data_IF_061577640267
#
_entry.id   IF_061577640267
#
_cell.length_a   1.000
_cell.length_b   1.000
_cell.length_c   1.000
_cell.angle_alpha   90.00
_cell.angle_beta   90.00
_cell.angle_gamma   90.00
#
_symmetry.space_group_name_H-M   'P 1'
#
loop_
_entity.id
_entity.type
_entity.pdbx_description
1 polymer ?
2 non-polymer ?
3 non-polymer ?
4 non-polymer ?
5 non-polymer ?
6 non-polymer ?
7 non-polymer ?
8 water ?
#
# COMPACT_ATOMS: atom_id res chain seq x y z
N UNK A 1 -20.40 -7.59 -10.73
CA UNK A 1 -19.11 -8.36 -10.60
C UNK A 1 -19.25 -9.60 -9.70
N UNK A 2 -20.50 -9.97 -9.39
CA UNK A 2 -20.84 -11.15 -8.57
C UNK A 2 -20.13 -12.44 -9.05
N UNK A 3 -20.04 -12.63 -10.37
CA UNK A 3 -19.41 -13.82 -10.96
C UNK A 3 -17.86 -13.95 -10.76
N UNK A 4 -17.21 -12.95 -10.17
CA UNK A 4 -15.80 -13.08 -9.76
C UNK A 4 -15.67 -13.50 -8.30
N UNK A 5 -16.77 -13.56 -7.57
CA UNK A 5 -16.63 -13.83 -6.13
C UNK A 5 -16.29 -15.26 -5.80
N UNK A 6 -15.46 -15.36 -4.75
CA UNK A 6 -15.08 -16.58 -4.10
C UNK A 6 -15.87 -16.76 -2.77
N UNK A 7 -16.36 -17.97 -2.54
CA UNK A 7 -17.17 -18.28 -1.36
C UNK A 7 -16.33 -19.01 -0.29
N UNK A 8 -16.31 -18.52 0.94
CA UNK A 8 -15.48 -19.14 1.98
C UNK A 8 -16.05 -20.46 2.46
N UNK A 9 -15.34 -21.56 2.32
CA UNK A 9 -15.81 -22.87 2.80
C UNK A 9 -15.32 -23.18 4.23
N UNK A 10 -14.13 -22.70 4.59
CA UNK A 10 -13.68 -22.81 5.97
C UNK A 10 -12.60 -21.78 6.22
N UNK A 11 -12.46 -21.42 7.48
CA UNK A 11 -11.39 -20.55 8.01
C UNK A 11 -10.84 -21.11 9.29
N UNK A 12 -9.56 -20.88 9.50
CA UNK A 12 -8.96 -21.15 10.77
C UNK A 12 -7.82 -20.13 10.94
N UNK A 13 -7.46 -19.84 12.17
CA UNK A 13 -6.27 -19.09 12.45
C UNK A 13 -5.09 -20.06 12.41
N UNK A 14 -4.20 -19.89 11.45
CA UNK A 14 -3.13 -20.90 11.24
C UNK A 14 -1.87 -20.55 12.04
N UNK A 15 -1.71 -19.28 12.36
CA UNK A 15 -0.47 -18.88 13.02
C UNK A 15 -0.70 -17.64 13.80
N UNK A 16 -0.08 -17.59 14.96
CA UNK A 16 -0.02 -16.37 15.73
C UNK A 16 1.39 -16.17 16.20
N UNK A 17 2.05 -15.11 15.80
CA UNK A 17 3.39 -14.87 16.24
C UNK A 17 3.32 -13.86 17.36
N UNK A 18 4.43 -13.16 17.57
CA UNK A 18 4.48 -12.14 18.57
C UNK A 18 3.61 -10.98 18.16
N UNK A 19 3.39 -10.81 16.87
CA UNK A 19 2.60 -9.71 16.37
C UNK A 19 1.64 -10.10 15.30
N UNK A 20 2.03 -10.99 14.40
CA UNK A 20 1.24 -11.25 13.21
C UNK A 20 0.34 -12.45 13.42
N UNK A 21 -0.91 -12.28 13.05
CA UNK A 21 -1.87 -13.37 13.01
C UNK A 21 -2.26 -13.72 11.57
N UNK A 22 -2.22 -15.02 11.23
CA UNK A 22 -2.52 -15.47 9.89
C UNK A 22 -3.78 -16.33 9.86
N UNK A 23 -4.69 -16.00 8.97
CA UNK A 23 -5.87 -16.82 8.72
C UNK A 23 -5.71 -17.58 7.41
N UNK A 24 -6.02 -18.88 7.44
CA UNK A 24 -5.97 -19.76 6.26
C UNK A 24 -7.41 -20.17 5.94
N UNK A 25 -7.89 -19.82 4.75
CA UNK A 25 -9.25 -20.14 4.33
C UNK A 25 -9.21 -21.10 3.17
N UNK A 26 -10.25 -21.93 3.05
CA UNK A 26 -10.49 -22.61 1.80
C UNK A 26 -11.67 -21.95 1.15
N UNK A 27 -11.56 -21.65 -0.14
CA UNK A 27 -12.62 -20.91 -0.81
C UNK A 27 -13.10 -21.63 -2.08
N UNK A 28 -14.34 -21.37 -2.46
CA UNK A 28 -14.83 -21.96 -3.68
C UNK A 28 -14.83 -20.86 -4.70
N UNK A 29 -14.05 -21.08 -5.74
CA UNK A 29 -13.85 -20.09 -6.78
C UNK A 29 -14.92 -20.25 -7.87
N UNK A 30 -14.95 -19.34 -8.85
CA UNK A 30 -15.94 -19.33 -9.94
C UNK A 30 -15.94 -20.58 -10.85
N UNK A 31 -14.83 -21.32 -10.86
CA UNK A 31 -14.77 -22.65 -11.46
C UNK A 31 -15.39 -23.80 -10.62
N UNK A 32 -16.04 -23.48 -9.51
CA UNK A 32 -16.56 -24.51 -8.60
C UNK A 32 -15.50 -25.25 -7.80
N UNK A 33 -14.21 -24.97 -8.01
CA UNK A 33 -13.14 -25.64 -7.27
C UNK A 33 -12.70 -24.89 -5.99
N UNK A 34 -11.88 -25.57 -5.22
CA UNK A 34 -11.45 -25.15 -3.88
C UNK A 34 -10.01 -24.71 -3.90
N UNK A 35 -9.77 -23.50 -3.42
CA UNK A 35 -8.40 -22.98 -3.30
C UNK A 35 -8.16 -22.46 -1.85
N UNK A 36 -6.91 -22.52 -1.46
CA UNK A 36 -6.45 -21.99 -0.19
C UNK A 36 -6.04 -20.52 -0.36
N UNK A 37 -6.49 -19.68 0.57
CA UNK A 37 -6.12 -18.25 0.63
C UNK A 37 -5.55 -17.99 2.07
N UNK A 38 -4.40 -17.31 2.14
CA UNK A 38 -3.78 -16.95 3.44
C UNK A 38 -3.63 -15.46 3.51
N UNK A 39 -3.90 -14.89 4.67
CA UNK A 39 -3.80 -13.47 4.82
C UNK A 39 -3.70 -13.07 6.28
N UNK A 40 -3.22 -11.87 6.49
CA UNK A 40 -3.03 -11.33 7.82
C UNK A 40 -4.32 -10.66 8.31
N UNK A 41 -4.61 -10.88 9.56
CA UNK A 41 -5.75 -10.28 10.22
C UNK A 41 -5.18 -9.07 10.95
N UNK A 42 -5.69 -7.91 10.57
CA UNK A 42 -5.14 -6.63 10.98
C UNK A 42 -6.36 -5.83 11.42
N UNK A 43 -6.23 -5.06 12.50
CA UNK A 43 -7.35 -4.28 13.09
C UNK A 43 -7.76 -3.00 12.31
N UNK A 44 -7.00 -2.66 11.28
CA UNK A 44 -7.11 -1.38 10.61
C UNK A 44 -6.27 -0.30 11.22
N UNK A 45 -6.24 0.84 10.57
CA UNK A 45 -5.36 1.92 11.02
C UNK A 45 -5.88 3.30 10.63
N UNK A 46 -5.27 4.35 11.18
CA UNK A 46 -5.49 5.66 10.68
C UNK A 46 -4.16 6.35 10.38
N UNK A 47 -4.16 7.30 9.43
CA UNK A 47 -3.00 8.12 9.08
C UNK A 47 -3.52 9.54 8.88
N UNK A 48 -2.74 10.56 9.24
CA UNK A 48 -3.19 11.91 9.04
C UNK A 48 -2.15 12.84 8.49
N UNK A 49 -2.65 13.81 7.73
CA UNK A 49 -1.89 14.81 7.04
C UNK A 49 -2.09 16.07 7.88
N UNK A 50 -1.10 16.45 8.67
CA UNK A 50 -1.26 17.58 9.61
C UNK A 50 -0.69 18.85 9.00
N UNK A 51 -1.57 19.76 8.58
CA UNK A 51 -1.22 20.96 7.84
C UNK A 51 -1.07 22.16 8.78
N UNK A 52 0.16 22.65 8.90
CA UNK A 52 0.48 23.71 9.79
C UNK A 52 0.06 25.09 9.23
N UNK A 53 -0.08 26.09 10.13
CA UNK A 53 -0.40 27.44 9.69
C UNK A 53 0.59 27.98 8.66
N UNK A 54 1.87 27.68 8.81
CA UNK A 54 2.82 28.13 7.79
C UNK A 54 2.75 27.38 6.47
N UNK A 55 1.79 26.48 6.35
CA UNK A 55 1.62 25.65 5.18
C UNK A 55 2.56 24.47 4.97
N UNK A 56 3.48 24.23 5.90
CA UNK A 56 4.23 22.98 5.93
C UNK A 56 3.35 21.88 6.55
N UNK A 57 3.74 20.63 6.35
CA UNK A 57 3.00 19.51 6.95
C UNK A 57 3.95 18.87 7.95
N UNK A 58 3.42 18.42 9.04
CA UNK A 58 4.18 17.69 10.04
C UNK A 58 4.37 16.21 9.59
N UNK A 59 5.61 15.77 9.48
CA UNK A 59 5.90 14.39 9.08
C UNK A 59 6.87 13.79 10.06
N UNK A 60 7.11 12.50 9.93
CA UNK A 60 8.11 11.82 10.77
C UNK A 60 9.14 11.08 9.98
N UNK A 61 10.26 10.84 10.64
CA UNK A 61 11.27 9.88 10.16
C UNK A 61 11.22 8.72 11.13
N UNK A 62 11.10 7.52 10.59
CA UNK A 62 10.95 6.31 11.41
C UNK A 62 11.66 5.13 10.71
N UNK A 63 12.51 4.40 11.45
CA UNK A 63 13.16 3.19 10.90
C UNK A 63 12.15 2.05 10.78
N UNK A 64 12.23 1.29 9.69
CA UNK A 64 11.23 0.19 9.43
C UNK A 64 12.05 -1.06 9.12
N UNK A 65 12.21 -1.89 10.16
CA UNK A 65 13.04 -3.04 10.08
C UNK A 65 12.66 -3.97 8.94
N UNK A 66 11.39 -4.04 8.60
CA UNK A 66 10.93 -4.97 7.55
C UNK A 66 11.68 -4.69 6.24
N UNK A 67 12.03 -3.42 6.03
CA UNK A 67 12.67 -2.95 4.81
C UNK A 67 14.11 -2.52 5.02
N UNK A 68 14.59 -2.57 6.27
CA UNK A 68 15.92 -2.09 6.59
C UNK A 68 16.19 -0.64 6.26
N UNK A 69 15.19 0.25 6.31
CA UNK A 69 15.50 1.66 6.10
C UNK A 69 14.67 2.64 6.90
N UNK A 70 15.13 3.89 6.91
CA UNK A 70 14.35 5.00 7.48
C UNK A 70 13.41 5.52 6.40
N UNK A 71 12.15 5.76 6.75
CA UNK A 71 11.17 6.31 5.85
C UNK A 71 10.69 7.65 6.35
N UNK A 72 10.29 8.47 5.41
CA UNK A 72 9.53 9.67 5.68
C UNK A 72 8.08 9.27 5.60
N UNK A 73 7.35 9.49 6.68
CA UNK A 73 5.97 9.11 6.80
C UNK A 73 5.09 10.22 7.39
N UNK A 74 3.80 10.18 7.05
CA UNK A 74 2.80 10.88 7.83
C UNK A 74 2.47 10.02 9.07
N UNK A 75 2.08 10.68 10.19
CA UNK A 75 1.87 9.91 11.42
C UNK A 75 0.69 8.98 11.24
N UNK A 76 0.78 7.81 11.88
CA UNK A 76 -0.20 6.74 11.74
C UNK A 76 -0.17 5.76 12.92
N UNK A 77 -1.26 5.01 13.11
CA UNK A 77 -1.21 3.86 14.04
C UNK A 77 -2.42 2.93 13.87
N UNK A 78 -2.41 1.82 14.58
CA UNK A 78 -3.44 0.81 14.52
C UNK A 78 -4.66 1.24 15.28
N UNK A 79 -5.82 0.87 14.77
CA UNK A 79 -7.05 0.93 15.53
C UNK A 79 -6.93 0.06 16.76
N UNK A 80 -7.38 0.56 17.90
CA UNK A 80 -7.38 -0.17 19.17
C UNK A 80 -8.82 -0.45 19.52
N UNK A 81 -9.11 -1.70 19.91
CA UNK A 81 -10.42 -2.06 20.47
C UNK A 81 -11.62 -1.68 19.60
N UNK A 82 -11.48 -1.77 18.29
CA UNK A 82 -12.55 -1.36 17.37
C UNK A 82 -13.08 0.08 17.53
N UNK A 83 -12.25 0.97 18.09
CA UNK A 83 -12.53 2.42 18.13
C UNK A 83 -12.79 3.04 16.76
N UNK A 84 -13.55 4.13 16.71
CA UNK A 84 -13.61 5.00 15.55
C UNK A 84 -12.16 5.46 15.12
N UNK A 85 -11.84 5.38 13.82
CA UNK A 85 -10.47 5.70 13.44
C UNK A 85 -10.09 7.18 13.70
N UNK A 86 -11.08 8.07 13.76
CA UNK A 86 -10.90 9.49 14.12
C UNK A 86 -10.22 9.59 15.49
N UNK A 87 -10.59 8.70 16.39
CA UNK A 87 -9.93 8.67 17.70
C UNK A 87 -8.51 8.15 17.60
N UNK A 88 -8.28 7.16 16.73
CA UNK A 88 -6.94 6.68 16.47
C UNK A 88 -6.05 7.81 15.96
N UNK A 89 -6.56 8.54 14.98
CA UNK A 89 -5.80 9.56 14.30
C UNK A 89 -5.42 10.66 15.27
N UNK A 90 -6.41 11.08 16.08
CA UNK A 90 -6.18 12.07 17.15
C UNK A 90 -5.15 11.63 18.18
N UNK A 91 -5.32 10.42 18.71
CA UNK A 91 -4.34 9.88 19.66
C UNK A 91 -2.96 9.81 19.02
N UNK A 92 -2.85 9.33 17.78
CA UNK A 92 -1.50 9.14 17.20
C UNK A 92 -0.81 10.43 16.83
N UNK A 93 -1.59 11.41 16.38
CA UNK A 93 -1.01 12.70 16.09
C UNK A 93 -0.40 13.28 17.39
N UNK A 94 -1.10 13.13 18.52
CA UNK A 94 -0.62 13.65 19.81
C UNK A 94 0.58 12.85 20.26
N UNK A 95 0.48 11.52 20.27
CA UNK A 95 1.62 10.74 20.73
C UNK A 95 2.85 10.86 19.84
N UNK A 96 2.69 10.75 18.51
CA UNK A 96 3.89 10.64 17.66
C UNK A 96 4.50 12.01 17.39
N UNK A 97 3.71 13.08 17.43
CA UNK A 97 4.24 14.38 17.08
C UNK A 97 4.01 15.49 18.08
N UNK A 98 3.16 15.25 19.06
CA UNK A 98 2.80 16.29 20.03
C UNK A 98 1.71 17.24 19.62
N UNK A 99 1.06 17.02 18.47
CA UNK A 99 0.03 17.98 17.99
C UNK A 99 -1.43 17.61 18.27
N UNK A 100 -2.29 18.62 18.41
CA UNK A 100 -3.75 18.45 18.29
C UNK A 100 -4.25 19.34 17.17
N UNK A 101 -5.47 19.07 16.76
CA UNK A 101 -6.06 19.78 15.65
C UNK A 101 -7.53 19.97 15.94
N UNK A 102 -8.02 21.16 15.64
CA UNK A 102 -9.44 21.47 15.75
C UNK A 102 -10.24 21.04 14.53
N UNK A 103 -9.61 20.92 13.37
CA UNK A 103 -10.36 20.57 12.19
C UNK A 103 -9.83 19.26 11.56
N UNK A 104 -10.66 18.23 11.69
CA UNK A 104 -10.46 16.90 11.15
C UNK A 104 -11.40 16.62 9.98
N UNK A 105 -10.82 16.18 8.86
CA UNK A 105 -11.62 15.81 7.68
C UNK A 105 -11.17 14.41 7.18
N UNK A 106 -12.13 13.51 7.04
CA UNK A 106 -11.89 12.21 6.51
C UNK A 106 -11.67 12.34 5.02
N UNK A 107 -10.56 11.84 4.49
CA UNK A 107 -10.38 11.86 3.03
C UNK A 107 -10.83 10.58 2.31
N UNK A 108 -10.27 9.44 2.68
CA UNK A 108 -10.48 8.21 1.93
C UNK A 108 -9.97 7.00 2.72
N UNK A 109 -10.42 5.82 2.31
CA UNK A 109 -9.94 4.61 2.92
C UNK A 109 -9.10 3.89 1.88
N UNK A 110 -7.90 3.45 2.23
CA UNK A 110 -7.06 2.65 1.35
C UNK A 110 -6.83 1.25 1.88
N UNK A 111 -6.46 0.32 0.99
CA UNK A 111 -6.10 -1.06 1.39
C UNK A 111 -4.68 -1.33 0.87
N UNK A 112 -3.69 -1.46 1.76
CA UNK A 112 -2.29 -1.53 1.30
C UNK A 112 -1.79 -2.85 0.83
N UNK A 113 -2.51 -3.92 1.06
CA UNK A 113 -1.99 -5.23 0.72
C UNK A 113 -3.16 -6.16 0.47
N UNK A 114 -3.91 -5.84 -0.58
CA UNK A 114 -5.12 -6.58 -0.87
C UNK A 114 -4.85 -8.05 -1.17
N UNK A 115 -3.62 -8.36 -1.58
CA UNK A 115 -3.21 -9.73 -1.81
C UNK A 115 -3.06 -10.56 -0.55
N UNK A 116 -2.72 -9.98 0.59
CA UNK A 116 -2.53 -10.83 1.77
C UNK A 116 -2.72 -10.18 3.13
N UNK A 117 -3.53 -9.14 3.21
CA UNK A 117 -3.91 -8.63 4.51
C UNK A 117 -5.24 -7.92 4.36
N UNK A 118 -6.06 -7.98 5.41
CA UNK A 118 -7.35 -7.30 5.42
C UNK A 118 -7.20 -5.88 5.94
N UNK A 119 -5.97 -5.44 6.14
CA UNK A 119 -5.73 -4.06 6.59
C UNK A 119 -6.42 -3.00 5.72
N UNK A 120 -7.08 -2.06 6.39
CA UNK A 120 -7.50 -0.81 5.73
C UNK A 120 -6.90 0.34 6.56
N UNK A 121 -6.58 1.44 5.90
CA UNK A 121 -6.11 2.65 6.56
C UNK A 121 -7.05 3.84 6.18
N UNK A 122 -7.55 4.52 7.20
CA UNK A 122 -8.36 5.69 6.99
C UNK A 122 -7.43 6.92 7.02
N UNK A 123 -7.51 7.72 5.98
CA UNK A 123 -6.62 8.88 5.84
C UNK A 123 -7.41 10.12 6.16
N UNK A 124 -6.89 10.95 7.05
CA UNK A 124 -7.52 12.22 7.49
C UNK A 124 -6.67 13.42 7.15
N UNK A 125 -7.32 14.57 7.00
CA UNK A 125 -6.63 15.87 6.92
C UNK A 125 -6.87 16.60 8.21
N UNK A 126 -5.79 16.93 8.93
CA UNK A 126 -5.88 17.69 10.18
C UNK A 126 -5.37 19.14 9.99
N UNK A 127 -6.19 20.11 10.38
CA UNK A 127 -5.93 21.52 10.23
C UNK A 127 -6.24 22.23 11.54
N UNK A 128 -5.66 23.44 11.65
CA UNK A 128 -5.78 24.29 12.82
C UNK A 128 -5.16 23.55 13.99
N UNK A 129 -3.84 23.49 13.91
CA UNK A 129 -3.00 22.74 14.80
C UNK A 129 -2.41 23.59 15.91
N UNK A 130 -2.25 22.99 17.09
CA UNK A 130 -1.51 23.57 18.20
C UNK A 130 -0.62 22.49 18.76
N UNK A 131 0.54 22.86 19.27
CA UNK A 131 1.55 21.92 19.73
C UNK A 131 1.56 21.76 21.25
N UNK A 132 1.81 20.53 21.70
CA UNK A 132 2.04 20.18 23.10
C UNK A 132 3.32 19.39 23.07
N UNK A 133 3.35 18.15 23.55
CA UNK A 133 4.61 17.38 23.57
C UNK A 133 4.43 15.93 23.10
N UNK A 134 5.51 15.37 22.55
CA UNK A 134 5.54 14.01 22.06
C UNK A 134 5.46 13.00 23.19
N UNK A 135 4.67 11.93 22.99
CA UNK A 135 4.54 10.84 23.99
C UNK A 135 4.72 9.47 23.28
N UNK A 136 5.98 9.09 23.08
CA UNK A 136 6.31 7.91 22.29
C UNK A 136 6.09 6.63 23.06
N UNK A 137 5.56 5.62 22.37
CA UNK A 137 5.36 4.32 22.98
C UNK A 137 6.68 3.52 23.10
N UNK A 138 6.72 2.61 24.08
CA UNK A 138 7.80 1.62 24.24
C UNK A 138 8.18 0.98 22.90
N UNK A 139 9.45 1.15 22.50
CA UNK A 139 9.95 0.56 21.26
C UNK A 139 9.58 1.33 20.01
N UNK A 140 9.11 2.56 20.19
CA UNK A 140 8.85 3.49 19.08
C UNK A 140 9.89 4.63 19.06
N UNK A 141 10.53 4.80 17.91
CA UNK A 141 11.54 5.83 17.73
C UNK A 141 11.25 6.61 16.44
N UNK A 142 11.14 7.93 16.62
CA UNK A 142 10.48 8.79 15.68
C UNK A 142 11.02 10.22 15.81
N UNK A 143 11.51 10.79 14.73
CA UNK A 143 11.95 12.16 14.73
C UNK A 143 10.90 12.97 13.95
N UNK A 144 10.42 14.08 14.48
CA UNK A 144 9.35 14.85 13.84
C UNK A 144 10.01 15.91 12.91
N UNK A 145 9.48 16.12 11.70
CA UNK A 145 10.02 17.14 10.77
C UNK A 145 8.88 17.92 10.10
N UNK A 146 9.20 19.12 9.60
CA UNK A 146 8.28 19.93 8.84
C UNK A 146 8.69 19.88 7.43
N UNK A 147 7.73 19.61 6.56
CA UNK A 147 8.02 19.50 5.15
C UNK A 147 7.12 20.43 4.33
N UNK A 148 7.73 21.19 3.42
CA UNK A 148 6.98 22.04 2.49
C UNK A 148 6.35 21.09 1.52
N UNK A 149 5.05 21.25 1.20
CA UNK A 149 4.41 20.30 0.25
C UNK A 149 5.05 20.22 -1.15
N UNK A 150 5.54 21.35 -1.66
CA UNK A 150 6.29 21.35 -2.94
C UNK A 150 7.54 20.46 -2.88
N UNK A 151 8.30 20.51 -1.77
CA UNK A 151 9.44 19.63 -1.57
C UNK A 151 9.00 18.18 -1.44
N UNK A 152 7.84 17.94 -0.79
CA UNK A 152 7.30 16.57 -0.67
C UNK A 152 7.01 15.98 -2.03
N UNK A 153 6.31 16.73 -2.90
CA UNK A 153 5.95 16.23 -4.21
C UNK A 153 7.20 15.93 -5.03
N UNK A 154 8.24 16.73 -4.87
CA UNK A 154 9.48 16.45 -5.60
C UNK A 154 10.14 15.16 -5.03
N UNK A 155 10.11 15.00 -3.71
CA UNK A 155 10.56 13.74 -3.10
C UNK A 155 9.80 12.54 -3.66
N UNK A 156 8.47 12.63 -3.82
CA UNK A 156 7.66 11.52 -4.40
C UNK A 156 8.20 11.13 -5.81
N UNK A 157 8.28 12.10 -6.69
CA UNK A 157 8.82 11.93 -8.05
C UNK A 157 10.17 11.23 -8.02
N UNK A 158 11.02 11.64 -7.08
CA UNK A 158 12.39 11.11 -6.97
C UNK A 158 12.45 9.75 -6.32
N UNK A 159 11.31 9.15 -5.94
CA UNK A 159 11.29 7.79 -5.36
C UNK A 159 11.63 7.71 -3.88
N UNK A 160 11.63 8.85 -3.19
CA UNK A 160 12.08 8.95 -1.80
C UNK A 160 10.92 8.97 -0.85
N UNK A 161 9.70 8.74 -1.37
CA UNK A 161 8.54 8.60 -0.50
C UNK A 161 7.85 7.29 -0.84
N UNK A 162 8.61 6.20 -0.74
CA UNK A 162 8.11 4.93 -1.17
C UNK A 162 6.98 4.36 -0.27
N UNK A 163 6.83 4.83 0.97
CA UNK A 163 5.73 4.41 1.83
C UNK A 163 4.38 4.73 1.23
N UNK A 164 3.64 3.72 0.79
CA UNK A 164 2.42 3.96 0.01
C UNK A 164 1.41 4.82 0.75
N UNK A 165 1.22 4.65 2.07
CA UNK A 165 0.21 5.49 2.70
C UNK A 165 0.58 6.96 2.62
N UNK A 166 1.83 7.26 2.89
CA UNK A 166 2.36 8.64 2.86
C UNK A 166 2.36 9.22 1.42
N UNK A 167 2.77 8.43 0.44
CA UNK A 167 2.80 8.90 -0.93
C UNK A 167 1.39 9.27 -1.34
N UNK A 168 0.43 8.42 -0.98
CA UNK A 168 -0.97 8.68 -1.30
C UNK A 168 -1.41 9.94 -0.55
N UNK A 169 -1.02 10.11 0.70
CA UNK A 169 -1.37 11.38 1.38
C UNK A 169 -0.88 12.59 0.63
N UNK A 170 0.30 12.44 0.04
CA UNK A 170 0.97 13.55 -0.62
C UNK A 170 0.17 13.99 -1.84
N UNK A 171 -0.31 13.01 -2.61
CA UNK A 171 -1.09 13.25 -3.81
C UNK A 171 -2.49 13.86 -3.47
N UNK A 172 -3.11 13.40 -2.40
CA UNK A 172 -4.40 13.97 -1.99
C UNK A 172 -4.15 15.39 -1.51
N UNK A 173 -3.11 15.61 -0.72
CA UNK A 173 -2.77 16.93 -0.26
C UNK A 173 -2.53 17.89 -1.43
N UNK A 174 -1.77 17.43 -2.39
CA UNK A 174 -1.51 18.17 -3.66
C UNK A 174 -2.84 18.57 -4.31
N UNK A 175 -3.78 17.65 -4.40
CA UNK A 175 -5.11 17.94 -4.93
C UNK A 175 -5.85 19.01 -4.13
N UNK A 176 -5.88 18.84 -2.82
CA UNK A 176 -6.45 19.82 -1.92
C UNK A 176 -5.82 21.22 -2.04
N UNK A 177 -4.50 21.26 -2.05
CA UNK A 177 -3.76 22.51 -2.16
C UNK A 177 -3.94 23.25 -3.50
N UNK A 178 -4.06 22.54 -4.61
CA UNK A 178 -4.32 23.18 -5.89
C UNK A 178 -5.81 23.45 -6.10
N UNK A 179 -6.63 22.97 -5.18
CA UNK A 179 -8.04 23.27 -5.15
C UNK A 179 -8.86 22.46 -6.13
N UNK A 180 -8.36 21.28 -6.53
CA UNK A 180 -9.10 20.41 -7.48
C UNK A 180 -10.07 19.54 -6.73
N UNK A 181 -9.71 19.14 -5.51
CA UNK A 181 -10.60 18.29 -4.69
C UNK A 181 -10.87 18.91 -3.28
N UNK A 182 -12.15 19.14 -2.97
CA UNK A 182 -12.57 19.52 -1.60
C UNK A 182 -14.04 19.19 -1.31
N UNK B 3 21.55 6.01 14.12
CA UNK B 3 20.72 7.01 14.86
C UNK B 3 19.34 6.44 15.17
N UNK B 4 18.57 6.11 14.13
CA UNK B 4 17.27 5.43 14.30
C UNK B 4 17.38 3.94 13.99
N UNK B 5 18.43 3.56 13.29
CA UNK B 5 18.60 2.22 12.82
C UNK B 5 18.55 1.22 13.97
N UNK B 6 17.91 0.08 13.72
CA UNK B 6 17.89 -1.05 14.62
C UNK B 6 18.86 -2.07 14.11
N UNK B 7 19.58 -2.72 15.01
CA UNK B 7 20.62 -3.68 14.61
C UNK B 7 20.10 -5.11 14.85
N UNK B 8 20.28 -5.98 13.87
CA UNK B 8 19.77 -7.34 13.93
C UNK B 8 20.67 -8.14 14.81
N UNK B 9 20.11 -8.82 15.78
CA UNK B 9 20.89 -9.68 16.65
C UNK B 9 20.69 -11.10 16.26
N UNK B 10 19.47 -11.47 15.86
CA UNK B 10 19.19 -12.82 15.40
C UNK B 10 17.98 -12.82 14.46
N UNK B 11 17.85 -13.87 13.66
CA UNK B 11 16.84 -13.98 12.65
C UNK B 11 16.31 -15.43 12.69
N UNK B 12 15.04 -15.62 12.37
CA UNK B 12 14.45 -16.94 12.31
C UNK B 12 13.27 -16.84 11.34
N UNK B 13 13.01 -17.91 10.59
CA UNK B 13 11.83 -18.01 9.80
C UNK B 13 10.82 -18.80 10.62
N UNK B 14 9.86 -18.09 11.20
CA UNK B 14 9.00 -18.72 12.20
C UNK B 14 7.79 -19.39 11.57
N UNK B 15 7.39 -18.96 10.38
CA UNK B 15 6.21 -19.51 9.76
C UNK B 15 6.42 -19.53 8.28
N UNK B 16 5.97 -20.62 7.68
CA UNK B 16 5.81 -20.78 6.27
C UNK B 16 4.57 -21.62 6.06
N UNK B 17 3.51 -21.02 5.56
CA UNK B 17 2.30 -21.70 5.20
C UNK B 17 2.33 -22.00 3.72
N UNK B 18 1.14 -22.15 3.14
CA UNK B 18 0.96 -22.43 1.72
C UNK B 18 1.48 -21.34 0.80
N UNK B 19 1.28 -20.09 1.23
CA UNK B 19 1.73 -18.93 0.53
C UNK B 19 2.58 -17.98 1.33
N UNK B 20 2.35 -17.78 2.63
CA UNK B 20 3.04 -16.69 3.33
C UNK B 20 4.20 -17.23 4.19
N UNK B 21 5.24 -16.43 4.30
CA UNK B 21 6.43 -16.74 5.05
C UNK B 21 6.74 -15.57 5.97
N UNK B 22 7.03 -15.83 7.23
CA UNK B 22 7.20 -14.78 8.22
C UNK B 22 8.58 -14.93 8.81
N UNK B 23 9.31 -13.84 8.81
CA UNK B 23 10.59 -13.76 9.46
C UNK B 23 10.40 -13.14 10.84
N UNK B 24 11.16 -13.59 11.84
CA UNK B 24 11.10 -12.95 13.18
C UNK B 24 12.50 -12.64 13.59
N UNK B 25 12.79 -11.34 13.82
CA UNK B 25 14.09 -10.94 14.25
C UNK B 25 14.09 -10.38 15.67
N UNK B 26 15.17 -10.60 16.37
CA UNK B 26 15.52 -9.83 17.57
C UNK B 26 16.46 -8.74 17.08
N UNK B 27 16.09 -7.51 17.37
CA UNK B 27 16.91 -6.35 17.05
C UNK B 27 17.25 -5.52 18.29
N UNK B 28 18.33 -4.75 18.22
CA UNK B 28 18.68 -3.78 19.26
C UNK B 28 18.33 -2.39 18.75
N UNK B 29 17.51 -1.66 19.51
CA UNK B 29 16.98 -0.37 19.06
C UNK B 29 17.86 0.75 19.61
N UNK B 30 17.55 2.00 19.24
CA UNK B 30 18.36 3.15 19.73
C UNK B 30 18.33 3.36 21.26
N UNK B 31 17.33 2.86 21.98
CA UNK B 31 17.36 2.87 23.42
C UNK B 31 18.30 1.79 24.01
N UNK B 32 19.03 1.09 23.15
CA UNK B 32 19.88 0.01 23.62
C UNK B 32 19.13 -1.28 23.98
N UNK B 33 17.80 -1.26 23.92
CA UNK B 33 16.98 -2.42 24.27
C UNK B 33 16.68 -3.39 23.10
N UNK B 34 16.28 -4.61 23.45
CA UNK B 34 16.00 -5.70 22.48
C UNK B 34 14.49 -5.78 22.23
N UNK B 35 14.12 -5.83 20.96
CA UNK B 35 12.73 -5.94 20.54
C UNK B 35 12.58 -7.01 19.47
N UNK B 36 11.38 -7.55 19.37
CA UNK B 36 11.02 -8.44 18.32
C UNK B 36 10.50 -7.66 17.12
N UNK B 37 10.88 -8.12 15.93
CA UNK B 37 10.30 -7.60 14.70
C UNK B 37 9.89 -8.76 13.80
N UNK B 38 8.65 -8.76 13.33
CA UNK B 38 8.09 -9.84 12.52
C UNK B 38 7.56 -9.24 11.24
N UNK B 39 7.89 -9.85 10.12
CA UNK B 39 7.43 -9.35 8.85
C UNK B 39 7.42 -10.45 7.80
N UNK B 40 6.50 -10.29 6.84
CA UNK B 40 6.42 -11.17 5.68
C UNK B 40 7.65 -11.04 4.83
N UNK B 41 8.16 -12.17 4.38
CA UNK B 41 9.22 -12.23 3.40
C UNK B 41 8.52 -12.43 2.04
N UNK B 42 8.71 -11.46 1.16
CA UNK B 42 7.95 -11.36 -0.10
C UNK B 42 9.00 -11.21 -1.15
N UNK B 43 8.84 -11.89 -2.27
CA UNK B 43 9.80 -11.77 -3.38
C UNK B 43 9.82 -10.40 -4.13
N UNK B 44 8.84 -9.53 -3.94
CA UNK B 44 8.76 -8.31 -4.72
C UNK B 44 7.81 -8.55 -5.87
N UNK B 45 7.38 -7.46 -6.52
CA UNK B 45 6.37 -7.53 -7.54
C UNK B 45 6.50 -6.37 -8.52
N UNK B 46 5.84 -6.49 -9.66
CA UNK B 46 5.73 -5.43 -10.62
C UNK B 46 4.24 -5.19 -10.90
N UNK B 47 3.93 -3.91 -11.19
CA UNK B 47 2.65 -3.45 -11.66
C UNK B 47 2.87 -2.57 -12.91
N UNK B 48 1.91 -2.64 -13.82
CA UNK B 48 1.99 -2.14 -15.20
C UNK B 48 0.78 -1.25 -15.52
N UNK B 49 1.04 -0.07 -16.04
CA UNK B 49 0.02 0.84 -16.49
C UNK B 49 0.00 0.80 -18.02
N UNK B 50 -0.98 0.11 -18.60
CA UNK B 50 -0.85 -0.12 -20.06
C UNK B 50 -1.69 0.90 -20.78
N UNK B 51 -1.00 1.81 -21.48
CA UNK B 51 -1.65 2.95 -22.14
C UNK B 51 -1.92 2.63 -23.60
N UNK B 52 -3.17 2.77 -24.02
CA UNK B 52 -3.63 2.38 -25.33
C UNK B 52 -3.56 3.56 -26.31
N UNK B 53 -3.53 3.28 -27.62
CA UNK B 53 -3.54 4.39 -28.58
C UNK B 53 -4.75 5.32 -28.42
N UNK B 54 -5.91 4.81 -28.04
CA UNK B 54 -7.06 5.67 -27.81
C UNK B 54 -7.02 6.49 -26.51
N UNK B 55 -5.91 6.40 -25.76
CA UNK B 55 -5.74 7.18 -24.55
C UNK B 55 -6.36 6.57 -23.27
N UNK B 56 -7.06 5.45 -23.40
CA UNK B 56 -7.50 4.73 -22.22
C UNK B 56 -6.39 3.80 -21.72
N UNK B 57 -6.62 3.22 -20.53
CA UNK B 57 -5.67 2.28 -19.94
C UNK B 57 -6.39 0.99 -19.73
N UNK B 58 -5.63 -0.11 -19.85
CA UNK B 58 -6.10 -1.42 -19.59
C UNK B 58 -6.00 -1.66 -18.09
N UNK B 59 -7.12 -2.07 -17.51
CA UNK B 59 -7.19 -2.37 -16.11
C UNK B 59 -7.88 -3.69 -15.94
N UNK B 60 -7.97 -4.17 -14.69
CA UNK B 60 -8.59 -5.48 -14.42
C UNK B 60 -9.59 -5.35 -13.24
N UNK B 61 -10.61 -6.23 -13.22
CA UNK B 61 -11.37 -6.52 -12.00
C UNK B 61 -10.94 -7.89 -11.51
N UNK B 62 -10.68 -7.97 -10.21
CA UNK B 62 -10.26 -9.22 -9.57
C UNK B 62 -10.77 -9.21 -8.18
N UNK B 63 -11.27 -10.35 -7.75
CA UNK B 63 -11.75 -10.56 -6.39
C UNK B 63 -10.53 -10.75 -5.54
N UNK B 64 -10.60 -10.22 -4.32
CA UNK B 64 -9.48 -10.32 -3.36
C UNK B 64 -10.07 -10.78 -2.04
N UNK B 65 -9.87 -12.05 -1.74
CA UNK B 65 -10.46 -12.64 -0.59
C UNK B 65 -9.98 -12.07 0.75
N UNK B 66 -8.75 -11.56 0.81
CA UNK B 66 -8.24 -10.99 2.06
C UNK B 66 -9.17 -9.89 2.56
N UNK B 67 -9.72 -9.15 1.60
CA UNK B 67 -10.59 -8.01 1.89
C UNK B 67 -12.05 -8.27 1.54
N UNK B 68 -12.36 -9.39 0.88
CA UNK B 68 -13.72 -9.83 0.59
C UNK B 68 -14.48 -8.92 -0.39
N UNK B 69 -13.80 -8.40 -1.39
CA UNK B 69 -14.47 -7.76 -2.47
C UNK B 69 -13.63 -7.70 -3.73
N UNK B 70 -14.28 -7.25 -4.79
CA UNK B 70 -13.66 -7.10 -6.09
C UNK B 70 -13.02 -5.72 -6.19
N UNK B 71 -11.78 -5.68 -6.68
CA UNK B 71 -11.03 -4.48 -6.87
C UNK B 71 -10.81 -4.13 -8.32
N UNK B 72 -10.81 -2.81 -8.60
CA UNK B 72 -10.23 -2.30 -9.80
C UNK B 72 -8.71 -2.14 -9.61
N UNK B 73 -7.93 -2.78 -10.49
CA UNK B 73 -6.47 -2.84 -10.36
C UNK B 73 -5.79 -2.67 -11.69
N UNK B 74 -4.59 -2.11 -11.65
CA UNK B 74 -3.72 -2.28 -12.75
C UNK B 74 -3.15 -3.68 -12.61
N UNK B 75 -2.84 -4.33 -13.74
CA UNK B 75 -2.29 -5.68 -13.67
C UNK B 75 -0.93 -5.76 -12.97
N UNK B 76 -0.70 -6.86 -12.27
CA UNK B 76 0.48 -6.98 -11.43
C UNK B 76 0.79 -8.44 -11.18
N UNK B 77 2.02 -8.71 -10.72
CA UNK B 77 2.37 -9.99 -10.14
C UNK B 77 3.74 -10.03 -9.47
N UNK B 78 4.05 -11.21 -8.89
CA UNK B 78 5.18 -11.45 -8.07
C UNK B 78 6.40 -11.82 -8.89
N UNK B 79 7.53 -11.31 -8.46
CA UNK B 79 8.82 -11.74 -8.98
C UNK B 79 9.07 -13.22 -8.83
N UNK B 80 9.40 -13.87 -9.94
CA UNK B 80 9.73 -15.26 -9.99
C UNK B 80 11.23 -15.41 -10.05
N UNK B 81 11.78 -16.18 -9.12
CA UNK B 81 13.22 -16.54 -9.12
C UNK B 81 14.16 -15.34 -9.25
N UNK B 82 13.88 -14.31 -8.48
CA UNK B 82 14.71 -13.07 -8.50
C UNK B 82 15.03 -12.60 -9.94
N UNK B 83 14.15 -12.90 -10.89
CA UNK B 83 14.21 -12.30 -12.20
C UNK B 83 14.15 -10.76 -12.08
N UNK B 84 14.61 -10.10 -13.10
CA UNK B 84 14.51 -8.62 -13.25
C UNK B 84 12.98 -8.22 -13.26
N UNK B 85 12.48 -7.24 -12.48
CA UNK B 85 11.00 -7.01 -12.43
C UNK B 85 10.40 -6.57 -13.78
N UNK B 86 11.20 -6.08 -14.70
CA UNK B 86 10.66 -5.82 -16.02
C UNK B 86 10.21 -7.09 -16.68
N UNK B 87 10.87 -8.22 -16.45
CA UNK B 87 10.42 -9.51 -17.02
C UNK B 87 9.12 -9.96 -16.35
N UNK B 88 9.04 -9.73 -15.07
CA UNK B 88 7.79 -10.01 -14.37
C UNK B 88 6.65 -9.24 -14.98
N UNK B 89 6.90 -7.97 -15.30
CA UNK B 89 5.87 -7.07 -15.82
C UNK B 89 5.40 -7.52 -17.19
N UNK B 90 6.34 -7.85 -18.06
CA UNK B 90 5.98 -8.31 -19.41
C UNK B 90 5.16 -9.59 -19.36
N UNK B 91 5.54 -10.53 -18.51
CA UNK B 91 4.85 -11.81 -18.41
C UNK B 91 3.46 -11.64 -17.82
N UNK B 92 3.34 -10.91 -16.72
CA UNK B 92 2.01 -10.68 -16.10
C UNK B 92 1.06 -9.85 -16.96
N UNK B 93 1.59 -8.93 -17.73
CA UNK B 93 0.72 -8.16 -18.59
C UNK B 93 0.12 -9.08 -19.64
N UNK B 94 0.95 -9.99 -20.14
CA UNK B 94 0.49 -10.97 -21.15
C UNK B 94 -0.48 -11.91 -20.51
N UNK B 95 -0.09 -12.49 -19.40
CA UNK B 95 -0.94 -13.49 -18.76
C UNK B 95 -2.27 -12.91 -18.26
N UNK B 96 -2.21 -11.77 -17.55
CA UNK B 96 -3.44 -11.18 -16.93
C UNK B 96 -4.42 -10.52 -17.91
N UNK B 97 -3.88 -9.87 -18.91
CA UNK B 97 -4.68 -9.06 -19.81
C UNK B 97 -4.64 -9.47 -21.31
N UNK B 98 -3.62 -10.23 -21.70
CA UNK B 98 -3.40 -10.60 -23.10
C UNK B 98 -2.69 -9.56 -23.93
N UNK B 99 -2.17 -8.51 -23.32
CA UNK B 99 -1.38 -7.53 -24.06
C UNK B 99 0.17 -7.69 -24.00
N UNK B 100 0.84 -7.17 -25.03
CA UNK B 100 2.26 -7.03 -25.07
C UNK B 100 2.50 -5.58 -25.44
N UNK B 101 3.67 -5.09 -25.07
CA UNK B 101 3.99 -3.69 -25.22
C UNK B 101 5.42 -3.63 -25.72
N UNK B 102 5.73 -2.74 -26.65
CA UNK B 102 7.09 -2.65 -27.17
C UNK B 102 7.85 -1.48 -26.52
N UNK B 103 7.17 -0.71 -25.66
CA UNK B 103 7.76 0.46 -25.00
C UNK B 103 7.41 0.38 -23.47
N UNK B 104 8.45 0.21 -22.65
CA UNK B 104 8.32 0.05 -21.22
C UNK B 104 9.18 1.10 -20.56
N UNK B 105 8.66 1.70 -19.51
CA UNK B 105 9.38 2.71 -18.76
C UNK B 105 9.13 2.49 -17.28
N UNK B 106 10.18 2.33 -16.52
CA UNK B 106 10.09 2.30 -15.08
C UNK B 106 9.71 3.66 -14.52
N UNK B 107 8.72 3.71 -13.63
CA UNK B 107 8.26 4.95 -12.99
C UNK B 107 8.83 5.12 -11.60
N UNK B 108 8.56 4.17 -10.72
CA UNK B 108 8.96 4.29 -9.30
C UNK B 108 8.80 2.95 -8.55
N UNK B 109 9.45 2.84 -7.40
CA UNK B 109 9.29 1.70 -6.48
C UNK B 109 8.51 2.14 -5.21
N UNK B 110 7.49 1.35 -4.83
CA UNK B 110 6.72 1.63 -3.64
C UNK B 110 6.82 0.44 -2.67
N UNK B 111 6.61 0.70 -1.39
CA UNK B 111 6.60 -0.31 -0.34
C UNK B 111 5.23 -0.27 0.34
N UNK B 112 4.44 -1.30 0.12
CA UNK B 112 3.03 -1.16 0.47
C UNK B 112 2.72 -1.45 1.92
N UNK B 113 3.66 -2.02 2.64
CA UNK B 113 3.38 -2.38 4.04
C UNK B 113 4.64 -2.37 4.92
N UNK B 114 5.20 -1.18 5.12
CA UNK B 114 6.54 -1.03 5.70
C UNK B 114 6.55 -1.52 7.15
N UNK B 115 5.38 -1.62 7.77
CA UNK B 115 5.35 -2.11 9.14
C UNK B 115 5.53 -3.61 9.29
N UNK B 116 5.17 -4.41 8.27
CA UNK B 116 5.16 -5.86 8.44
C UNK B 116 5.39 -6.71 7.17
N UNK B 117 5.98 -6.09 6.13
CA UNK B 117 6.40 -6.84 4.91
C UNK B 117 7.60 -6.19 4.23
N UNK B 118 8.50 -6.99 3.66
CA UNK B 118 9.59 -6.43 2.90
C UNK B 118 9.21 -6.25 1.44
N UNK B 119 7.96 -6.46 1.11
CA UNK B 119 7.51 -6.28 -0.23
C UNK B 119 7.86 -4.90 -0.82
N UNK B 120 8.39 -4.92 -2.04
CA UNK B 120 8.44 -3.72 -2.87
C UNK B 120 7.69 -4.02 -4.18
N UNK B 121 7.08 -2.99 -4.77
CA UNK B 121 6.46 -3.13 -6.06
C UNK B 121 7.05 -2.07 -7.00
N UNK B 122 7.49 -2.50 -8.17
CA UNK B 122 8.03 -1.60 -9.15
C UNK B 122 6.93 -1.35 -10.15
N UNK B 123 6.66 -0.07 -10.37
CA UNK B 123 5.62 0.39 -11.26
C UNK B 123 6.23 0.81 -12.57
N UNK B 124 5.59 0.35 -13.64
CA UNK B 124 6.01 0.64 -14.99
C UNK B 124 4.87 1.19 -15.83
N UNK B 125 5.23 2.05 -16.80
CA UNK B 125 4.34 2.44 -17.90
C UNK B 125 4.60 1.61 -19.15
N UNK B 126 3.53 1.06 -19.71
CA UNK B 126 3.64 0.23 -20.92
C UNK B 126 2.88 0.87 -22.08
N UNK B 127 3.53 1.00 -23.24
CA UNK B 127 2.97 1.68 -24.41
C UNK B 127 3.25 0.92 -25.69
N UNK B 128 2.52 1.29 -26.76
CA UNK B 128 2.65 0.67 -28.07
C UNK B 128 2.22 -0.78 -27.94
N UNK B 129 0.93 -0.99 -27.74
CA UNK B 129 0.42 -2.30 -27.32
C UNK B 129 -0.18 -3.15 -28.43
N UNK B 130 -0.07 -4.47 -28.29
CA UNK B 130 -0.69 -5.41 -29.22
C UNK B 130 -1.57 -6.36 -28.42
N UNK B 131 -2.80 -6.63 -28.87
CA UNK B 131 -3.74 -7.42 -28.05
C UNK B 131 -3.72 -8.85 -28.46
N UNK B 132 -3.10 -9.72 -27.66
CA UNK B 132 -3.16 -11.16 -27.90
C UNK B 132 -4.24 -11.70 -27.00
N UNK B 133 -4.00 -12.82 -26.30
CA UNK B 133 -5.01 -13.34 -25.37
C UNK B 133 -4.43 -13.61 -24.02
N UNK B 134 -5.27 -13.57 -23.00
CA UNK B 134 -4.89 -13.93 -21.64
C UNK B 134 -4.47 -15.39 -21.54
N UNK B 135 -3.70 -15.67 -20.48
CA UNK B 135 -3.09 -16.94 -20.19
C UNK B 135 -3.05 -16.99 -18.63
N UNK B 136 -4.21 -17.06 -18.02
CA UNK B 136 -4.31 -16.98 -16.57
C UNK B 136 -3.78 -18.21 -15.86
N UNK B 137 -3.22 -17.99 -14.65
CA UNK B 137 -2.74 -19.04 -13.74
C UNK B 137 -3.91 -19.64 -12.97
N UNK B 138 -3.67 -20.77 -12.34
CA UNK B 138 -4.70 -21.43 -11.60
C UNK B 138 -5.09 -20.62 -10.37
N UNK B 139 -6.37 -20.63 -10.06
CA UNK B 139 -6.91 -19.84 -8.97
C UNK B 139 -6.88 -18.35 -9.28
N UNK B 140 -6.54 -18.01 -10.51
CA UNK B 140 -6.49 -16.62 -10.94
C UNK B 140 -7.73 -16.32 -11.81
N UNK B 141 -8.61 -15.47 -11.34
CA UNK B 141 -9.82 -15.11 -12.15
C UNK B 141 -9.88 -13.63 -12.35
N UNK B 142 -9.86 -13.18 -13.59
CA UNK B 142 -9.59 -11.75 -13.90
C UNK B 142 -10.37 -11.31 -15.12
N UNK B 143 -11.03 -10.18 -15.01
CA UNK B 143 -11.61 -9.50 -16.18
C UNK B 143 -10.89 -8.23 -16.56
N UNK B 144 -10.76 -7.99 -17.86
CA UNK B 144 -10.04 -6.88 -18.42
C UNK B 144 -11.02 -5.79 -18.78
N UNK B 145 -10.72 -4.53 -18.47
CA UNK B 145 -11.62 -3.41 -18.85
C UNK B 145 -10.76 -2.30 -19.34
N UNK B 146 -11.25 -1.44 -20.23
CA UNK B 146 -10.54 -0.21 -20.54
C UNK B 146 -11.16 0.84 -19.71
N UNK B 147 -10.32 1.71 -19.18
CA UNK B 147 -10.76 2.82 -18.36
C UNK B 147 -10.18 4.11 -18.85
N UNK B 148 -11.01 5.17 -18.92
CA UNK B 148 -10.53 6.52 -19.28
C UNK B 148 -9.80 7.11 -18.10
N UNK B 149 -8.61 7.69 -18.31
CA UNK B 149 -7.94 8.17 -17.10
C UNK B 149 -8.76 9.23 -16.35
N UNK B 150 -9.54 10.05 -17.06
CA UNK B 150 -10.32 11.06 -16.33
C UNK B 150 -11.31 10.38 -15.43
N UNK B 151 -11.97 9.32 -15.91
CA UNK B 151 -12.86 8.50 -15.05
C UNK B 151 -12.14 7.85 -13.86
N UNK B 152 -10.90 7.42 -14.09
CA UNK B 152 -10.13 6.72 -13.07
C UNK B 152 -9.89 7.68 -11.91
N UNK B 153 -9.53 8.91 -12.22
CA UNK B 153 -9.32 9.91 -11.17
C UNK B 153 -10.56 10.27 -10.32
N UNK B 154 -11.72 10.34 -10.97
CA UNK B 154 -12.98 10.51 -10.28
C UNK B 154 -13.29 9.28 -9.39
N UNK B 155 -12.97 8.09 -9.85
CA UNK B 155 -13.14 6.87 -9.04
C UNK B 155 -12.20 6.92 -7.82
N UNK B 156 -10.98 7.40 -8.01
CA UNK B 156 -10.04 7.56 -6.87
C UNK B 156 -10.67 8.51 -5.81
N UNK B 157 -11.13 9.67 -6.24
CA UNK B 157 -11.82 10.69 -5.37
C UNK B 157 -12.91 10.10 -4.57
N UNK B 158 -13.75 9.33 -5.25
CA UNK B 158 -14.87 8.62 -4.64
C UNK B 158 -14.53 7.44 -3.76
N UNK B 159 -13.28 7.04 -3.61
CA UNK B 159 -12.95 5.93 -2.71
C UNK B 159 -13.06 4.56 -3.33
N UNK B 160 -13.18 4.51 -4.66
CA UNK B 160 -13.43 3.28 -5.38
C UNK B 160 -12.20 2.68 -6.03
N UNK B 161 -11.02 3.26 -5.78
CA UNK B 161 -9.73 2.66 -6.16
C UNK B 161 -8.86 2.56 -4.93
N UNK B 162 -9.35 1.82 -3.95
CA UNK B 162 -8.67 1.72 -2.65
C UNK B 162 -7.39 0.88 -2.67
N UNK B 163 -7.15 0.11 -3.73
CA UNK B 163 -5.88 -0.62 -3.89
C UNK B 163 -4.69 0.36 -4.00
N UNK B 164 -3.81 0.38 -3.00
CA UNK B 164 -2.79 1.40 -3.00
C UNK B 164 -1.98 1.42 -4.28
N UNK B 165 -1.57 0.27 -4.82
CA UNK B 165 -0.68 0.28 -5.95
C UNK B 165 -1.34 0.93 -7.18
N UNK B 166 -2.59 0.60 -7.38
CA UNK B 166 -3.39 1.11 -8.51
C UNK B 166 -3.69 2.61 -8.32
N UNK B 167 -4.09 3.00 -7.11
CA UNK B 167 -4.34 4.40 -6.82
C UNK B 167 -3.07 5.18 -7.09
N UNK B 168 -1.93 4.70 -6.60
CA UNK B 168 -0.66 5.39 -6.89
C UNK B 168 -0.38 5.46 -8.41
N UNK B 169 -0.65 4.36 -9.12
CA UNK B 169 -0.50 4.33 -10.58
C UNK B 169 -1.35 5.45 -11.21
N UNK B 170 -2.57 5.60 -10.72
CA UNK B 170 -3.49 6.59 -11.25
C UNK B 170 -2.94 7.98 -11.12
N UNK B 171 -2.41 8.30 -9.93
CA UNK B 171 -1.78 9.58 -9.68
C UNK B 171 -0.54 9.86 -10.53
N UNK B 172 0.33 8.86 -10.70
CA UNK B 172 1.49 9.01 -11.58
C UNK B 172 1.02 9.21 -13.02
N UNK B 173 0.13 8.35 -13.52
CA UNK B 173 -0.50 8.58 -14.85
C UNK B 173 -1.06 10.02 -15.07
N UNK B 174 -1.66 10.55 -14.03
CA UNK B 174 -2.25 11.90 -14.05
C UNK B 174 -1.18 12.95 -14.25
N UNK B 175 -0.07 12.84 -13.52
CA UNK B 175 1.07 13.77 -13.68
C UNK B 175 1.75 13.69 -15.07
N UNK B 176 1.92 12.46 -15.56
CA UNK B 176 2.38 12.21 -16.90
C UNK B 176 1.38 12.82 -17.90
N UNK B 177 0.11 12.46 -17.80
CA UNK B 177 -0.84 12.93 -18.80
C UNK B 177 -1.01 14.45 -18.75
N UNK B 178 -0.84 15.06 -17.57
CA UNK B 178 -0.94 16.51 -17.48
C UNK B 178 0.36 17.23 -17.90
N UNK B 179 1.40 16.51 -18.33
CA UNK B 179 2.67 17.15 -18.68
C UNK B 179 3.53 17.59 -17.49
N UNK B 180 3.00 17.44 -16.26
CA UNK B 180 3.70 17.83 -15.04
C UNK B 180 4.96 16.95 -14.81
N UNK B 181 4.84 15.64 -15.00
CA UNK B 181 5.96 14.70 -14.84
C UNK B 181 6.05 13.90 -16.15
X LIG C 1 7.12 -6.38 14.42
X LIG C 1 7.16 -6.07 15.74
X LIG C 1 6.67 -4.93 16.26
X LIG C 1 6.07 -4.02 15.43
X LIG C 1 5.97 -4.31 13.98
X LIG C 1 6.55 -5.59 13.51
X LIG C 1 6.50 -5.94 12.20
X LIG C 1 5.35 -3.25 13.39
X LIG C 1 5.05 -2.36 14.39
X LIG C 1 5.49 -2.82 15.60
X LIG C 1 5.39 -2.11 16.91
X LIG C 1 5.65 -0.59 16.77
X LIG C 1 6.98 -0.15 17.11
X LIG C 1 4.61 0.03 17.67
X LIG C 1 5.21 0.42 18.93
X LIG C 1 4.11 -2.32 17.51
X LIG C 1 3.52 -1.06 17.79
X LIG C 1 2.36 -0.95 16.79
X LIG C 1 2.48 0.27 16.06
X LIG C 1 1.38 0.74 14.98
X LIG C 1 0.25 1.43 15.72
X LIG C 1 1.16 -0.42 14.02
X LIG C 1 2.29 1.80 14.24
X LIG C 1 2.82 1.40 12.82
X LIG C 1 3.75 0.20 12.88
X LIG C 1 3.19 2.76 12.26
X LIG C 1 1.54 0.88 11.99
X LIG C 1 0.64 1.78 11.36
X LIG C 1 1.60 2.21 9.22
X LIG C 1 2.77 1.78 7.08
X LIG C 1 1.79 1.41 8.03
X LIG C 1 2.40 -1.01 7.60
X LIG C 1 2.03 0.01 8.61
X LIG C 1 -0.41 -0.10 8.59
X LIG C 1 0.72 0.05 9.42
X LIG C 1 0.55 1.52 9.87
X LIG D 1 9.12 -7.91 22.26
X LIG D 1 9.44 -6.84 21.30
X LIG D 1 8.15 -7.43 23.30
X LIG D 1 8.48 -9.05 21.58
X LIG D 1 10.42 -8.32 22.89
X LIG E 1 -7.64 -27.86 5.89
X LIG E 1 -8.22 -27.49 4.57
X LIG E 1 -8.09 -26.91 6.97
X LIG E 1 -8.06 -29.24 6.26
X LIG E 1 -6.17 -27.75 5.70
X LIG F 1 -11.73 16.39 20.62
X LIG F 1 -12.82 17.39 20.79
X LIG F 1 -11.12 16.55 19.29
X LIG F 1 -12.26 15.00 20.71
X LIG F 1 -10.70 16.60 21.67
X LIG G 1 -5.13 26.36 9.28
X LIG G 1 -4.33 26.57 10.46
X LIG G 1 -4.31 25.47 8.37
X LIG G 1 -4.40 24.12 8.88
X LIG G 1 -4.77 25.61 6.91
X LIG G 1 -4.35 26.87 6.34
X LIG H 1 12.63 5.61 -0.17
X LIG H 1 11.39 6.18 -0.57
X LIG H 1 12.30 4.66 0.97
X LIG H 1 12.36 3.30 0.55
X LIG H 1 13.29 4.88 2.13
X LIG H 1 12.92 6.05 2.87
X LIG I 1 2.31 20.56 -3.60
X LIG I 1 1.34 19.69 -3.00
X LIG I 1 1.83 22.00 -3.72
X LIG I 1 2.98 22.82 -3.88
X LIG I 1 0.93 22.17 -4.95
X LIG I 1 0.43 23.51 -5.01
X LIG J 1 15.45 9.47 5.57
X LIG J 1 14.40 9.80 4.65
X LIG J 1 14.60 11.14 4.13
X LIG J 1 13.46 11.73 3.28
X LIG J 1 13.57 13.18 3.11
X LIG J 1 13.17 13.97 4.26
X LIG J 1 13.07 15.49 4.05
X LIG J 1 13.01 16.12 5.35
X LIG K 1 -4.66 -24.13 -3.50
X LIG K 1 -5.20 -22.79 -3.15
X LIG K 1 -3.87 -24.01 -4.74
X LIG K 1 -5.77 -25.09 -3.72
X LIG K 1 -3.82 -24.62 -2.36
X LIG L 1 -5.75 -13.73 -4.61
X LIG L 1 -6.84 -13.60 -5.63
X LIG L 1 -5.56 -12.54 -3.70
X LIG L 1 -6.00 -14.92 -3.76
X LIG L 1 -4.53 -13.93 -5.42
X LIG M 1 8.28 -1.24 13.15
X LIG M 1 7.32 -0.93 14.23
X LIG M 1 9.18 -0.07 13.03
X LIG M 1 7.58 -1.51 11.85
X LIG M 1 9.06 -2.41 13.60
X LIG N 1 -5.06 -26.49 1.77
X LIG N 1 -5.93 -27.61 2.01
X LIG N 1 -3.79 -26.55 2.60
X LIG N 1 -2.68 -26.46 1.69
X LIG N 1 -1.57 -25.95 2.42
X LIG N 1 -0.28 -26.30 1.69
X LIG N 1 0.73 -25.32 1.90
X LIG O 1 -3.32 -16.39 -0.38
X LIG O 1 -3.29 -17.46 -1.19
X LIG O 1 -2.97 -17.41 -2.50
X LIG O 1 -2.61 -16.23 -3.05
X LIG O 1 -2.62 -15.01 -2.22
X LIG O 1 -3.01 -15.17 -0.81
X LIG O 1 -3.05 -14.12 0.04
X LIG O 1 -2.26 -13.98 -3.02
X LIG O 1 -2.02 -14.54 -4.25
X LIG O 1 -2.24 -15.88 -4.27
X LIG O 1 -2.09 -16.84 -5.41
X LIG O 1 -2.90 -16.41 -6.63
X LIG O 1 -4.01 -17.29 -6.93
X LIG O 1 -1.89 -16.31 -7.77
X LIG O 1 -2.17 -17.33 -8.74
X LIG O 1 -0.70 -16.84 -5.77
X LIG O 1 -0.51 -16.48 -7.14
X LIG O 1 0.44 -15.27 -7.20
X LIG O 1 -0.18 -14.02 -7.51
X LIG O 1 0.56 -12.85 -8.34
X LIG O 1 -0.26 -12.43 -9.60
X LIG O 1 2.03 -13.14 -8.46
X LIG O 1 0.42 -11.68 -7.29
X LIG O 1 -1.02 -11.01 -6.99
X LIG O 1 -1.71 -11.82 -5.90
X LIG O 1 -1.59 -10.27 -8.12
X LIG O 1 -0.29 -9.86 -6.11
X LIG O 1 0.83 -9.08 -6.57
X LIG O 1 -0.51 -7.17 -5.99
X LIG O 1 -1.95 -5.79 -4.45
X LIG O 1 -0.79 -6.59 -4.67
X LIG O 1 -0.68 -7.38 -2.25
X LIG O 1 -0.56 -7.75 -3.69
X LIG O 1 1.64 -6.99 -3.74
X LIG O 1 0.84 -8.03 -4.26
X LIG O 1 0.78 -7.79 -5.79
X LIG P 1 4.09 -14.74 -11.54
X LIG P 1 4.64 -13.43 -11.71
X LIG P 1 4.33 -15.31 -10.16
X LIG P 1 3.06 -15.57 -9.49
X LIG P 1 5.23 -16.54 -10.24
X LIG P 1 6.24 -16.43 -9.22
X LIG Q 1 -12.22 0.26 -3.77
X LIG Q 1 -13.08 1.01 -2.90
X LIG Q 1 -12.87 -1.09 -4.02
X LIG Q 1 -12.56 -1.77 -2.77
X LIG Q 1 -12.33 -1.74 -5.32
X LIG Q 1 -11.64 -0.87 -6.33
X LIG R 1 -7.67 -4.88 -30.13
X LIG R 1 -6.50 -5.03 -30.94
X LIG R 1 -8.69 -5.87 -30.65
X LIG R 1 -8.29 -7.20 -30.32
X LIG R 1 -10.07 -5.58 -30.06
X LIG R 1 -10.95 -6.64 -30.48
X LIG S 1 -15.05 1.45 -24.15
X LIG S 1 -14.89 0.22 -23.44
X LIG S 1 -15.05 2.62 -23.14
X LIG S 1 -15.01 2.20 -21.78
X LIG S 1 -13.85 3.53 -23.37
X LIG S 1 -14.32 4.87 -23.45
X LIG T 1 -14.73 -2.33 -8.63
X LIG T 1 -15.90 -3.13 -8.91
X LIG T 1 -15.11 -0.91 -8.17
X LIG T 1 -14.22 0.13 -8.65
X LIG T 1 -14.75 0.92 -9.74
X LIG T 1 -15.03 0.06 -11.00
X LIG T 1 -14.56 0.02 -15.29
X LIG T 1 -15.25 0.96 -14.47
X LIG T 1 -15.84 0.21 -13.27
X LIG T 1 -15.48 0.90 -12.07
#
# INVERSE_FOLDING_TARGET
>A
MKHLEEKTLSTRQIFKGRYLKIEQDQVQAPDGRTYTREYILHPGAAMMIPLLPNGNVVMIHQYRHAVKKVFLEFPAGKRDHNEETLLTAKRELLEETGYEAKDWKFLTTIHPVIGYSNEHIDLYLARDLTHLEQRLDQGQFIEVVEVKPADLMQLVLEGKVSDVKTQIGAFWLDKFLRGEWN
>B
MKHLEEKTLSTRQIFKGRYLKIEQDQVQAPDGRTYTREYILHPGAAMMIPLLPNGNVVMIHQYRHAVKKVFLEFPAGKRDHNEETLLTAKRELLEETGYEAKDWKFLTTIHPVIGYSNEHIDLYLARDLTHLEQRLDQGQFIEVVEVKPADLMQLVLEGKVSDVKTQIGAFWLDKFLRGEWN
>C hetero
1 APR N1 C2 N3 C4 C5 C6 N6 N7 C8 N9 C1' C2' O2' C3' O3' O4' C4' C5' O5' PA O1A O2A O3A PB O1B O2B O5D C5D O4D O1D C1D O2D C2D O3D C3D C4D
>D hetero
1 SO4 S O1 O2 O3 O4
>E hetero
1 SO4 S O1 O2 O3 O4
>F hetero
1 SO4 S O1 O2 O3 O4
>G hetero
1 GOL C1 O1 C2 O2 C3 O3
>H hetero
1 GOL C1 O1 C2 O2 C3 O3
>I hetero
1 GOL C1 O1 C2 O2 C3 O3
>J hetero
1 PG0 C5 O2 C4 C3 O1 C2 C1 OTT
>K hetero
1 SO4 S O1 O2 O3 O4
>L hetero
1 SO4 S O1 O2 O3 O4
>M hetero
1 SO4 S O1 O2 O3 O4
>N hetero
1 PEG C1 O1 C2 O2 C3 C4 O4
>O hetero
1 APR N1 C2 N3 C4 C5 C6 N6 N7 C8 N9 C1' C2' O2' C3' O3' O4' C4' C5' O5' PA O1A O2A O3A PB O1B O2B O5D C5D O4D O1D C1D O2D C2D O3D C3D C4D
>P hetero
1 GOL C1 O1 C2 O2 C3 O3
>Q hetero
1 GOL C1 O1 C2 O2 C3 O3
>R hetero
1 GOL C1 O1 C2 O2 C3 O3
>S hetero
1 GOL C1 O1 C2 O2 C3 O3
>T hetero
1 PGE C1 O1 C2 O2 C3 C4 O4 C6 C5 O3
#
